data_IF_570436300252
#
_entry.id   IF_570436300252
#
_cell.length_a   1.000
_cell.length_b   1.000
_cell.length_c   1.000
_cell.angle_alpha   90.00
_cell.angle_beta   90.00
_cell.angle_gamma   90.00
#
_symmetry.space_group_name_H-M   'P 1'
#
loop_
_entity.id
_entity.type
_entity.pdbx_description
1 polymer ?
#
# COMPACT_ATOMS: atom_id res chain seq x y z
N UNK A 1 6.27 -30.15 -19.50
CA UNK A 1 5.72 -28.88 -19.09
C UNK A 1 7.41 -28.19 -18.25
N UNK A 2 8.27 -28.42 -17.61
CA UNK A 2 9.03 -27.33 -17.10
C UNK A 2 10.07 -26.37 -17.70
N UNK A 3 10.15 -27.22 -19.22
CA UNK A 3 10.95 -26.47 -19.79
C UNK A 3 10.13 -25.23 -20.68
N UNK A 4 8.91 -26.03 -21.11
CA UNK A 4 8.07 -24.99 -21.64
C UNK A 4 7.48 -23.74 -21.07
N UNK A 5 7.65 -23.89 -19.89
CA UNK A 5 7.31 -22.81 -18.90
C UNK A 5 8.36 -21.74 -18.57
N UNK A 6 9.72 -22.36 -18.40
CA UNK A 6 10.84 -21.90 -18.69
C UNK A 6 10.76 -21.06 -19.97
N UNK A 7 11.00 -21.55 -20.92
CA UNK A 7 10.99 -20.80 -22.09
C UNK A 7 10.31 -19.44 -22.52
N UNK A 8 8.62 -19.40 -22.62
CA UNK A 8 7.47 -19.01 -21.96
C UNK A 8 7.76 -17.96 -21.02
N UNK A 9 8.77 -18.06 -19.68
CA UNK A 9 8.62 -17.16 -18.75
C UNK A 9 10.00 -16.26 -19.45
N UNK A 10 10.96 -16.46 -19.46
CA UNK A 10 12.25 -16.44 -20.20
C UNK A 10 11.81 -15.31 -21.52
N UNK A 11 10.77 -15.40 -22.46
CA UNK A 11 10.58 -14.29 -23.85
C UNK A 11 10.69 -12.86 -23.19
N UNK A 12 11.82 -12.38 -24.36
CA UNK A 12 12.12 -11.07 -24.03
C UNK A 12 10.92 -10.02 -23.75
N UNK A 13 10.18 -9.97 -24.73
CA UNK A 13 8.59 -9.23 -25.71
C UNK A 13 7.63 -9.67 -24.24
N UNK A 14 6.90 -8.71 -24.43
CA UNK A 14 5.60 -8.98 -23.89
C UNK A 14 4.39 -10.17 -24.40
N UNK A 15 4.02 -10.75 -23.21
CA UNK A 15 3.09 -11.86 -23.71
C UNK A 15 1.78 -11.25 -24.19
N UNK A 16 1.09 -12.32 -25.27
CA UNK A 16 0.07 -11.68 -25.75
C UNK A 16 -1.13 -12.77 -25.47
N UNK A 17 -2.59 -12.48 -25.52
CA UNK A 17 -3.54 -13.58 -25.35
C UNK A 17 -3.68 -14.68 -26.11
N UNK A 18 -2.72 -14.40 -27.27
CA UNK A 18 -2.88 -15.37 -28.18
C UNK A 18 -1.52 -16.62 -27.90
N UNK A 19 -0.36 -15.67 -27.51
CA UNK A 19 0.32 -17.16 -26.66
C UNK A 19 0.03 -17.55 -25.48
N UNK A 20 -0.68 -17.18 -25.19
CA UNK A 20 -0.75 -17.22 -23.75
C UNK A 20 -1.91 -18.45 -24.01
N UNK A 21 -2.90 -18.58 -24.69
CA UNK A 21 -4.27 -19.60 -25.24
C UNK A 21 -3.01 -20.37 -25.79
N UNK A 22 -2.34 -20.16 -27.01
CA UNK A 22 -1.45 -21.44 -27.47
C UNK A 22 -0.77 -22.48 -26.22
N UNK A 23 -0.25 -21.73 -25.29
CA UNK A 23 0.40 -21.88 -24.00
C UNK A 23 -0.31 -23.18 -23.24
N UNK A 24 -1.69 -22.47 -22.90
CA UNK A 24 -2.73 -23.00 -22.23
C UNK A 24 -3.63 -24.22 -23.12
N UNK A 25 -3.42 -23.80 -24.27
CA UNK A 25 -4.18 -25.52 -24.86
C UNK A 25 -3.39 -26.43 -25.08
N UNK A 26 -2.10 -26.36 -24.54
CA UNK A 26 -0.96 -27.38 -24.88
C UNK A 26 -1.29 -27.92 -22.92
N UNK A 27 -1.21 -26.89 -22.12
CA UNK A 27 -0.65 -27.32 -20.54
C UNK A 27 -2.29 -26.80 -20.17
N UNK A 28 -3.38 -27.39 -19.86
CA UNK A 28 -4.06 -27.01 -18.93
C UNK A 28 -3.73 -25.89 -17.40
N UNK A 29 -4.41 -25.62 -16.98
CA UNK A 29 -4.32 -24.36 -15.83
C UNK A 29 -4.36 -25.65 -14.52
N UNK A 30 -5.39 -26.29 -14.39
CA UNK A 30 -5.26 -27.43 -13.49
C UNK A 30 -4.24 -28.31 -13.36
N UNK A 31 -3.73 -28.47 -14.58
CA UNK A 31 -2.21 -29.44 -14.74
C UNK A 31 -1.17 -28.91 -14.19
N UNK A 32 -1.25 -27.70 -14.89
CA UNK A 32 -0.05 -26.92 -14.37
C UNK A 32 -0.08 -26.46 -12.58
N UNK A 33 -1.20 -26.16 -12.00
CA UNK A 33 -1.65 -26.24 -10.48
C UNK A 33 -1.41 -27.54 -9.97
N UNK A 34 -1.95 -28.58 -10.61
CA UNK A 34 -1.07 -29.55 -9.99
C UNK A 34 0.20 -29.92 -9.95
N UNK A 35 0.81 -29.66 -10.75
CA UNK A 35 2.35 -29.77 -11.19
C UNK A 35 2.95 -28.71 -9.76
N UNK A 36 2.48 -27.41 -9.62
CA UNK A 36 3.11 -26.74 -8.86
C UNK A 36 2.40 -27.09 -7.17
N UNK A 37 1.83 -28.17 -7.02
CA UNK A 37 1.55 -28.45 -5.51
C UNK A 37 2.22 -29.82 -5.52
N UNK A 38 2.60 -30.33 -6.52
CA UNK A 38 3.57 -31.59 -6.38
C UNK A 38 5.12 -31.42 -6.70
N UNK A 39 5.12 -30.45 -6.97
CA UNK A 39 6.25 -29.77 -7.15
C UNK A 39 7.23 -29.91 -6.75
N UNK A 40 7.99 -30.21 -5.10
CA UNK A 40 8.52 -29.97 -4.53
C UNK A 40 10.13 -30.76 -4.92
N UNK A 41 9.59 -32.29 -5.85
CA UNK A 41 10.88 -33.05 -5.98
C UNK A 41 11.76 -32.59 -7.14
N UNK A 42 11.11 -31.50 -7.83
CA UNK A 42 11.93 -31.40 -8.96
C UNK A 42 12.70 -29.78 -9.05
N UNK A 43 14.28 -29.94 -9.00
CA UNK A 43 14.40 -28.51 -9.13
C UNK A 43 14.23 -27.46 -10.08
N UNK A 44 13.84 -26.33 -9.00
CA UNK A 44 13.39 -25.29 -10.46
C UNK A 44 12.16 -25.16 -11.31
N UNK A 45 11.43 -26.51 -10.99
CA UNK A 45 10.15 -26.14 -11.52
C UNK A 45 9.54 -25.12 -10.94
N UNK A 46 9.43 -25.10 -9.66
CA UNK A 46 8.08 -24.31 -8.96
C UNK A 46 8.85 -22.64 -9.34
N UNK A 47 9.99 -22.46 -9.53
CA UNK A 47 10.22 -21.36 -10.28
C UNK A 47 9.98 -20.58 -11.70
N UNK A 48 10.23 -22.09 -12.51
CA UNK A 48 9.76 -22.09 -13.93
C UNK A 48 8.41 -21.44 -14.29
N UNK A 49 7.16 -22.58 -13.61
CA UNK A 49 6.05 -22.21 -13.27
C UNK A 49 5.41 -21.00 -12.64
N UNK A 50 5.63 -20.81 -11.77
CA UNK A 50 5.60 -19.43 -10.90
C UNK A 50 5.62 -18.16 -12.06
N UNK A 51 6.71 -17.87 -12.88
CA UNK A 51 7.12 -16.98 -13.14
C UNK A 51 5.95 -17.36 -14.80
N UNK A 52 5.74 -18.30 -15.25
CA UNK A 52 5.07 -18.57 -16.65
C UNK A 52 4.03 -18.22 -16.25
N UNK A 53 3.28 -18.83 -15.29
CA UNK A 53 1.95 -18.47 -14.42
C UNK A 53 1.56 -16.51 -14.15
N UNK A 54 2.88 -15.83 -13.94
CA UNK A 54 2.36 -14.85 -13.83
C UNK A 54 2.55 -14.20 -14.77
N UNK A 55 3.51 -14.20 -15.84
CA UNK A 55 3.29 -13.71 -17.26
C UNK A 55 2.00 -14.31 -18.58
N UNK A 56 1.41 -15.31 -17.64
CA UNK A 56 -0.33 -15.62 -18.23
C UNK A 56 -1.03 -14.91 -17.57
N UNK A 57 -0.78 -14.71 -16.10
CA UNK A 57 -2.26 -13.64 -15.25
C UNK A 57 -2.43 -12.17 -15.56
N UNK A 58 -1.05 -11.54 -16.43
CA UNK A 58 -0.48 -10.32 -17.18
C UNK A 58 -1.02 -10.40 -18.13
N UNK A 59 -2.17 -11.26 -18.91
CA UNK A 59 -2.76 -11.24 -20.07
C UNK A 59 -4.15 -10.68 -19.79
N UNK A 60 -5.18 -10.51 -20.64
CA UNK A 60 -6.46 -10.34 -20.52
C UNK A 60 -6.93 -11.48 -20.29
N UNK A 61 -6.68 -12.79 -21.22
CA UNK A 61 -7.21 -13.97 -21.51
C UNK A 61 -6.83 -14.62 -19.92
N UNK A 62 -5.84 -14.60 -20.03
CA UNK A 62 -5.13 -15.38 -18.85
C UNK A 62 -5.80 -14.91 -17.29
N UNK A 63 -5.75 -13.49 -17.01
CA UNK A 63 -6.57 -13.16 -16.23
C UNK A 63 -8.43 -13.71 -16.02
N UNK A 64 -8.82 -13.81 -17.23
CA UNK A 64 -10.11 -13.99 -17.24
C UNK A 64 -10.46 -15.44 -16.70
N UNK A 65 -9.51 -16.53 -16.56
CA UNK A 65 -9.32 -17.55 -15.64
C UNK A 65 -9.65 -17.32 -14.28
N UNK A 66 -8.97 -16.65 -13.70
CA UNK A 66 -8.52 -16.30 -12.26
C UNK A 66 -9.70 -16.53 -11.43
N UNK A 67 -10.90 -15.83 -11.92
CA UNK A 67 -12.18 -16.70 -10.87
C UNK A 67 -12.95 -17.46 -10.92
N UNK A 68 -12.35 -18.86 -11.89
CA UNK A 68 -12.72 -20.17 -12.45
C UNK A 68 -12.11 -20.85 -11.01
N UNK A 69 -10.71 -20.38 -10.64
CA UNK A 69 -9.92 -21.28 -10.12
C UNK A 69 -9.46 -20.09 -8.75
N UNK A 70 -10.22 -19.61 -7.91
CA UNK A 70 -10.54 -18.86 -7.00
C UNK A 70 -9.87 -19.69 -5.86
N UNK A 71 -10.20 -21.37 -5.90
CA UNK A 71 -9.62 -21.95 -4.51
C UNK A 71 -8.30 -22.32 -4.65
N UNK A 72 -7.31 -22.13 -5.83
CA UNK A 72 -6.12 -22.13 -5.96
C UNK A 72 -5.24 -20.60 -5.59
N UNK A 73 -6.10 -19.75 -5.90
CA UNK A 73 -5.83 -18.62 -5.32
C UNK A 73 -5.60 -18.61 -3.93
N UNK A 74 -7.00 -18.70 -2.94
CA UNK A 74 -7.00 -18.67 -1.73
C UNK A 74 -6.23 -19.38 -1.30
N UNK A 75 -5.31 -21.27 -1.87
CA UNK A 75 -5.08 -22.08 -1.65
C UNK A 75 -3.02 -21.55 -1.17
N UNK A 76 -2.84 -20.69 -2.64
CA UNK A 76 -1.86 -19.92 -2.90
C UNK A 76 -1.32 -18.73 -1.98
N UNK A 77 -2.42 -18.11 -1.56
CA UNK A 77 -1.89 -17.13 -0.75
C UNK A 77 -1.62 -17.61 1.07
N UNK A 78 -2.05 -18.88 1.22
CA UNK A 78 -1.82 -19.06 2.55
C UNK A 78 -0.64 -20.74 1.92
N UNK A 79 0.10 -20.35 0.79
CA UNK A 79 1.31 -21.86 1.04
C UNK A 79 2.65 -21.27 1.97
N UNK A 80 3.20 -22.18 2.08
CA UNK A 80 4.41 -22.26 2.75
C UNK A 80 5.78 -21.24 1.75
N UNK A 81 5.51 -21.98 0.29
CA UNK A 81 6.27 -21.04 -0.76
C UNK A 81 5.72 -19.85 -0.78
N UNK A 82 7.04 -18.73 -0.75
CA UNK A 82 6.99 -17.35 -0.56
C UNK A 82 6.66 -16.91 -2.40
N UNK A 83 7.31 -17.99 -3.56
CA UNK A 83 6.86 -17.22 -4.61
C UNK A 83 5.74 -17.60 -4.92
N UNK A 84 4.85 -19.03 -4.29
CA UNK A 84 3.64 -19.15 -4.53
C UNK A 84 2.73 -17.87 -4.04
N UNK A 85 3.13 -17.76 -2.94
CA UNK A 85 2.22 -16.55 -2.13
C UNK A 85 2.45 -15.12 -2.45
N UNK A 86 3.70 -14.77 -3.56
CA UNK A 86 4.16 -14.13 -4.11
C UNK A 86 2.48 -13.69 -5.72
N UNK A 87 2.83 -15.06 -6.34
CA UNK A 87 2.14 -15.49 -7.68
C UNK A 87 0.50 -14.98 -7.22
N UNK A 88 0.01 -15.48 -6.42
CA UNK A 88 -1.62 -15.58 -5.44
C UNK A 88 -1.57 -14.00 -5.19
N UNK A 89 -0.71 -13.36 -4.48
CA UNK A 89 -1.05 -11.61 -4.43
C UNK A 89 -1.34 -10.80 -5.64
N UNK A 90 -0.09 -11.30 -6.95
CA UNK A 90 -0.38 -11.06 -8.20
C UNK A 90 -1.60 -11.20 -8.47
N UNK A 91 -2.07 -12.62 -8.61
CA UNK A 91 -3.23 -13.10 -9.47
C UNK A 91 -4.40 -12.20 -8.87
N UNK A 92 -4.77 -11.82 -7.34
CA UNK A 92 -5.15 -11.31 -6.95
C UNK A 92 -5.67 -9.90 -7.58
N UNK A 93 -4.63 -9.27 -7.54
CA UNK A 93 -4.74 -7.54 -8.16
C UNK A 93 -4.56 -7.40 -9.75
N UNK A 94 -5.00 -8.95 -10.16
CA UNK A 94 -5.50 -8.52 -11.71
C UNK A 94 -7.46 -9.42 -11.77
N UNK A 95 -7.67 -9.19 -10.43
CA UNK A 95 -9.44 -9.43 -10.38
C UNK A 95 -9.84 -8.36 -10.71
N UNK A 96 -11.48 -8.11 -11.94
CA UNK A 96 -11.64 -7.30 -11.89
C UNK A 96 -12.93 -7.28 -11.69
N UNK A 97 -13.50 -8.38 -10.55
CA UNK A 97 -14.71 -8.94 -10.11
C UNK A 97 -14.53 -9.18 -8.53
N UNK A 98 -15.46 -8.16 -8.15
CA UNK A 98 -15.86 -8.28 -6.58
C UNK A 98 -16.11 -9.32 -5.47
N UNK A 99 -16.51 -10.44 -6.49
CA UNK A 99 -17.52 -11.42 -5.65
C UNK A 99 -16.84 -12.09 -4.35
N UNK A 100 -15.82 -11.87 -4.50
CA UNK A 100 -14.62 -12.75 -3.12
C UNK A 100 -13.81 -12.15 -2.36
N UNK A 101 -13.85 -10.98 -2.35
CA UNK A 101 -13.13 -9.77 -1.84
C UNK A 101 -13.42 -10.18 -0.51
N UNK A 102 -14.21 -10.18 0.18
CA UNK A 102 -14.30 -10.04 1.85
C UNK A 102 -13.50 -11.33 2.56
N UNK A 103 -13.23 -12.49 1.63
CA UNK A 103 -12.63 -13.82 2.07
C UNK A 103 -11.23 -13.49 1.69
N UNK A 104 -11.12 -12.96 0.84
CA UNK A 104 -9.24 -12.55 0.01
C UNK A 104 -8.64 -11.61 0.62
N UNK A 105 -9.23 -10.37 1.35
CA UNK A 105 -8.57 -9.52 2.36
C UNK A 105 -7.61 -9.86 3.12
N UNK A 106 -8.91 -10.47 4.58
CA UNK A 106 -7.58 -11.15 5.66
C UNK A 106 -6.51 -11.66 4.93
N UNK A 107 -6.60 -12.63 4.03
CA UNK A 107 -5.06 -13.56 3.66
C UNK A 107 -4.68 -12.43 2.94
N UNK A 108 -4.76 -11.47 2.64
CA UNK A 108 -3.66 -10.55 1.73
C UNK A 108 -2.96 -9.66 3.22
N UNK A 109 -3.88 -9.47 4.22
CA UNK A 109 -3.03 -8.98 5.54
C UNK A 109 -2.39 -9.49 6.19
N UNK A 110 -2.39 -11.09 6.19
CA UNK A 110 -1.23 -12.22 6.40
C UNK A 110 -0.02 -12.16 5.61
N UNK A 111 -0.40 -12.06 4.44
CA UNK A 111 0.63 -12.04 3.02
C UNK A 111 1.85 -10.83 3.10
N UNK A 112 0.84 -9.48 3.86
CA UNK A 112 0.97 -8.13 4.15
C UNK A 112 2.30 -8.16 5.20
N UNK A 113 1.69 -8.79 6.33
CA UNK A 113 2.48 -9.23 7.72
C UNK A 113 3.26 -9.93 7.67
N UNK A 114 3.12 -10.99 7.56
CA UNK A 114 4.19 -12.24 7.60
C UNK A 114 4.72 -12.76 5.97
N UNK A 115 4.58 -12.16 4.85
CA UNK A 115 5.18 -12.26 3.92
C UNK A 115 6.57 -11.42 3.74
N UNK A 116 8.11 -12.24 3.15
CA UNK A 116 9.48 -11.39 2.46
C UNK A 116 8.80 -10.67 1.82
N UNK A 117 10.04 -9.73 1.28
CA UNK A 117 9.64 -8.38 0.80
C UNK A 117 8.40 -8.61 -0.29
N UNK A 118 9.18 -9.47 -1.41
CA UNK A 118 8.04 -9.60 -2.41
C UNK A 118 7.07 -10.01 -2.20
N UNK A 119 6.57 -10.60 -1.34
CA UNK A 119 4.89 -11.12 -1.15
C UNK A 119 4.81 -9.81 -0.39
N UNK A 120 4.92 -9.32 0.51
CA UNK A 120 4.39 -7.98 0.88
C UNK A 120 4.07 -6.95 -0.20
N UNK A 121 4.90 -6.54 -0.34
CA UNK A 121 4.74 -5.39 -1.83
C UNK A 121 3.45 -5.77 -2.89
N UNK A 122 3.69 -7.71 -3.68
CA UNK A 122 2.36 -7.86 -4.30
C UNK A 122 1.27 -7.57 -3.15
N UNK A 123 1.30 -8.15 -2.05
CA UNK A 123 -0.04 -8.23 -1.34
C UNK A 123 -0.61 -6.36 -1.34
N UNK A 124 0.52 -5.56 -1.04
CA UNK A 124 -0.04 -4.13 -0.73
C UNK A 124 -0.77 -3.75 -2.50
N UNK A 125 0.02 -3.99 -3.51
CA UNK A 125 -0.35 -3.79 -4.67
C UNK A 125 -1.91 -4.21 -5.14
N UNK A 126 -2.01 -5.72 -4.77
CA UNK A 126 -3.12 -6.04 -4.66
C UNK A 126 -4.30 -5.26 -3.66
N UNK A 127 -4.08 -5.42 -2.40
CA UNK A 127 -5.23 -4.39 -1.56
C UNK A 127 -5.17 -2.96 -1.95
N UNK A 128 -4.36 -2.33 -2.85
CA UNK A 128 -4.44 -0.80 -3.66
C UNK A 128 -5.24 -1.28 -4.85
N UNK A 129 -5.35 -1.88 -5.34
CA UNK A 129 -5.90 -2.22 -6.88
C UNK A 129 -7.39 -2.65 -6.26
N UNK A 130 -8.08 -2.70 -5.00
CA UNK A 130 -8.92 -3.29 -4.28
C UNK A 130 -9.69 -2.45 -4.25
N UNK A 131 -8.51 -1.27 -3.55
CA UNK A 131 -9.40 -0.29 -2.88
C UNK A 131 -9.38 0.83 -4.00
N UNK A 132 -8.99 0.75 -5.64
CA UNK A 132 -9.35 1.54 -6.62
C UNK A 132 -10.88 1.21 -7.28
N UNK A 133 -11.65 -0.09 -6.88
CA UNK A 133 -12.67 -0.82 -7.69
C UNK A 133 -13.83 -0.10 -6.74
N UNK A 134 -14.75 0.12 -7.17
CA UNK A 134 -16.31 0.23 -7.03
C UNK A 134 -16.54 -0.52 -5.85
N UNK A 135 -16.68 -0.03 -4.84
CA UNK A 135 -17.12 -1.04 -3.23
C UNK A 135 -16.36 -1.96 -3.06
N UNK A 136 -14.88 -1.51 -3.25
CA UNK A 136 -13.48 -2.31 -3.03
C UNK A 136 -13.26 -1.79 -1.35
N UNK A 137 -13.52 -0.18 -1.49
CA UNK A 137 -13.52 0.66 -0.33
C UNK A 137 -14.22 0.40 1.32
N UNK A 138 -15.14 -0.07 0.85
CA UNK A 138 -16.13 -1.08 2.25
C UNK A 138 -15.35 -2.39 2.33
N UNK A 139 -14.26 -2.59 2.13
CA UNK A 139 -13.62 -4.00 2.36
C UNK A 139 -12.42 -3.65 3.07
N UNK A 140 -11.67 -3.13 2.92
CA UNK A 140 -10.46 -2.52 2.79
C UNK A 140 -10.30 -2.00 4.33
N UNK A 141 -11.53 -1.72 5.17
CA UNK A 141 -11.57 -1.34 6.50
C UNK A 141 -12.47 -2.10 7.14
N UNK A 142 -12.23 -2.81 8.28
CA UNK A 142 -11.71 -2.61 9.58
C UNK A 142 -11.31 -4.16 10.55
N UNK A 143 -9.94 -4.23 10.04
CA UNK A 143 -9.18 -4.63 11.07
C UNK A 143 -7.57 -4.93 11.01
N UNK A 144 -6.89 -3.67 11.33
CA UNK A 144 -5.93 -3.55 11.09
C UNK A 144 -5.08 -3.32 12.15
N UNK A 145 -4.49 -4.83 12.99
CA UNK A 145 -3.10 -4.72 14.01
C UNK A 145 -3.81 -4.30 15.29
N UNK A 146 -3.84 -4.17 16.29
CA UNK A 146 -3.45 -4.47 17.42
C UNK A 146 -2.69 -5.71 18.05
N UNK A 147 -1.87 -6.71 17.18
CA UNK A 147 -1.03 -7.27 17.84
C UNK A 147 0.12 -7.99 16.69
N UNK A 148 1.05 -6.77 16.15
CA UNK A 148 1.60 -7.41 14.87
C UNK A 148 3.05 -6.86 15.31
N UNK A 149 4.38 -7.73 14.88
CA UNK A 149 5.84 -7.05 15.12
C UNK A 149 6.05 -5.63 14.52
N UNK A 150 6.95 -4.96 15.11
CA UNK A 150 7.23 -3.41 14.40
C UNK A 150 7.17 -3.46 13.42
N UNK A 151 8.25 -4.72 12.28
CA UNK A 151 7.84 -4.42 10.77
C UNK A 151 6.55 -4.90 10.68
N UNK A 152 5.65 -5.34 10.83
CA UNK A 152 4.58 -5.46 10.49
C UNK A 152 3.87 -4.00 10.48
N UNK A 153 3.70 -3.85 11.27
CA UNK A 153 3.03 -2.57 12.28
C UNK A 153 3.50 -1.34 10.65
N UNK A 154 4.80 -1.34 10.50
CA UNK A 154 5.63 -0.66 9.77
C UNK A 154 4.79 -0.58 8.28
N UNK A 155 4.78 -2.07 7.85
CA UNK A 155 3.81 -2.08 6.46
C UNK A 155 2.51 -1.83 6.30
N UNK A 156 1.90 -1.88 7.34
CA UNK A 156 0.35 -1.61 7.56
C UNK A 156 0.33 -0.16 7.44
N UNK A 157 1.06 0.58 8.21
CA UNK A 157 1.55 1.63 8.22
C UNK A 157 1.82 2.79 6.76
N UNK A 158 2.42 1.90 5.87
CA UNK A 158 2.73 2.07 4.27
C UNK A 158 1.79 2.08 3.88
N UNK A 159 0.86 0.49 3.86
CA UNK A 159 -0.16 0.39 3.39
C UNK A 159 -1.45 1.88 3.37
N UNK A 160 -1.43 2.36 4.71
CA UNK A 160 -2.66 3.67 5.09
C UNK A 160 -2.16 4.83 4.31
N UNK A 161 -0.84 4.79 4.59
CA UNK A 161 -0.40 6.05 3.48
C UNK A 161 -0.41 5.43 1.63
N UNK A 162 -0.53 4.55 1.54
CA UNK A 162 -0.36 4.44 0.55
C UNK A 162 -2.04 4.21 -0.60
N UNK A 163 -3.11 4.10 0.70
CA UNK A 163 -4.50 4.28 0.12
C UNK A 163 -4.54 6.15 0.42
N UNK A 164 -4.55 6.44 1.85
CA UNK A 164 -4.06 7.98 1.11
C UNK A 164 -4.28 8.56 0.09
N UNK A 165 -3.54 8.06 -0.68
CA UNK A 165 -2.38 8.67 -2.24
C UNK A 165 -3.56 7.94 -3.39
N UNK A 166 -4.75 7.27 -2.91
CA UNK A 166 -5.12 7.00 -4.10
C UNK A 166 -6.35 7.84 -4.72
N UNK A 167 -7.28 8.26 -3.96
CA UNK A 167 -8.14 9.23 -3.89
C UNK A 167 -8.80 10.12 -2.72
N UNK A 168 -9.52 11.68 -2.91
CA UNK A 168 -9.82 12.07 -2.01
C UNK A 168 -11.22 11.41 -0.92
N UNK A 169 -11.64 10.44 -1.70
CA UNK A 169 -12.83 9.97 -1.21
C UNK A 169 -12.65 8.57 -0.53
N UNK A 170 -11.10 7.70 -1.01
CA UNK A 170 -10.70 6.50 -0.25
C UNK A 170 -9.96 7.43 0.97
N UNK A 171 -9.22 8.50 0.93
CA UNK A 171 -8.84 8.97 2.02
C UNK A 171 -9.40 9.42 2.71
N UNK A 172 -10.90 9.68 2.58
CA UNK A 172 -11.81 10.48 4.00
C UNK A 172 -12.20 8.75 4.38
N UNK A 173 -11.95 7.62 3.66
CA UNK A 173 -13.21 6.60 4.50
C UNK A 173 -11.59 5.74 5.25
N UNK A 174 -10.45 6.05 4.87
CA UNK A 174 -8.80 5.93 5.60
C UNK A 174 -9.25 6.61 7.08
N UNK A 175 -9.28 7.90 6.50
CA UNK A 175 -9.27 8.99 8.20
C UNK A 175 -10.96 8.44 9.29
N UNK A 176 -12.03 8.45 8.77
CA UNK A 176 -12.78 7.58 8.98
C UNK A 176 -12.87 6.37 9.80
N UNK A 177 -11.97 5.96 9.31
CA UNK A 177 -11.51 4.15 10.15
C UNK A 177 -10.44 4.63 11.17
N UNK A 178 -10.37 5.83 11.73
CA UNK A 178 -9.35 5.70 12.35
C UNK A 178 -8.01 5.51 12.67
N UNK A 179 -7.62 4.86 11.49
CA UNK A 179 -6.19 4.34 11.39
C UNK A 179 -5.14 5.17 11.42
N UNK A 180 -5.07 6.31 11.14
CA UNK A 180 -3.89 7.17 11.13
C UNK A 180 -3.60 7.46 12.84
N UNK A 181 -4.55 6.74 13.90
CA UNK A 181 -4.09 6.37 15.34
C UNK A 181 -2.71 5.47 15.44
N UNK A 182 -3.16 4.84 14.50
CA UNK A 182 -1.83 3.56 14.49
C UNK A 182 -0.68 4.48 14.17
N UNK A 183 -0.79 5.53 13.62
CA UNK A 183 0.63 6.22 12.59
C UNK A 183 1.07 7.30 13.98
N UNK A 184 0.32 8.38 14.49
CA UNK A 184 0.23 8.14 15.87
C UNK A 184 1.00 7.93 17.19
N UNK A 185 0.51 6.23 17.08
CA UNK A 185 0.92 5.93 18.20
C UNK A 185 2.54 5.46 17.79
N UNK A 186 2.59 5.44 16.92
CA UNK A 186 4.23 4.65 16.17
C UNK A 186 5.22 6.19 16.05
N UNK A 187 4.53 7.10 16.13
CA UNK A 187 5.60 8.63 16.48
C UNK A 187 5.56 8.81 17.47
N UNK A 188 4.44 8.75 18.46
CA UNK A 188 4.91 8.88 19.52
C UNK A 188 5.77 7.54 20.42
N UNK A 189 5.93 6.21 19.69
CA UNK A 189 7.01 5.40 20.67
C UNK A 189 8.40 5.52 21.17
N UNK A 190 8.14 5.79 22.01
CA UNK A 190 9.60 6.47 22.93
C UNK A 190 10.58 5.24 23.30
N UNK A 191 10.66 3.94 22.93
CA UNK A 191 10.69 2.46 22.71
C UNK A 191 11.82 2.07 21.92
N UNK A 192 11.49 2.55 20.34
CA UNK A 192 12.32 1.89 19.51
C UNK A 192 12.33 3.38 18.68
N UNK A 193 13.35 3.54 18.26
CA UNK A 193 14.00 5.00 17.39
C UNK A 193 13.84 4.68 16.31
N UNK A 194 14.09 3.05 15.54
CA UNK A 194 13.82 2.75 14.13
C UNK A 194 12.78 2.60 13.63
N UNK A 195 11.69 2.45 14.59
CA UNK A 195 10.16 2.37 14.16
C UNK A 195 9.79 3.85 14.60
N UNK A 196 10.04 4.55 14.97
CA UNK A 196 9.89 5.73 15.22
C UNK A 196 10.14 6.56 14.09
N UNK A 197 11.65 6.47 13.64
CA UNK A 197 11.97 6.55 12.42
C UNK A 197 11.60 6.84 11.40
N UNK A 198 10.80 5.02 11.40
CA UNK A 198 10.33 5.12 10.23
C UNK A 198 8.72 4.94 9.95
N UNK A 199 8.54 5.82 10.97
CA UNK A 199 6.90 6.04 10.80
C UNK A 199 6.88 7.27 10.51
N UNK A 200 8.35 8.20 11.10
CA UNK A 200 8.26 9.85 10.25
C UNK A 200 8.14 9.94 9.00
N UNK A 201 9.16 8.56 8.40
CA UNK A 201 8.91 8.68 7.02
C UNK A 201 8.28 8.37 6.10
N UNK A 202 6.86 7.54 6.74
CA UNK A 202 5.61 7.60 6.28
C UNK A 202 4.71 8.59 6.46
N UNK A 203 5.12 9.51 7.24
CA UNK A 203 4.49 10.55 7.78
C UNK A 203 4.81 11.39 6.59
N UNK A 204 6.03 11.79 6.14
CA UNK A 204 6.59 12.62 4.94
C UNK A 204 6.18 12.66 3.90
N UNK A 205 5.57 10.61 3.59
CA UNK A 205 4.77 10.62 2.23
C UNK A 205 3.57 11.05 2.55
N UNK A 206 2.85 11.27 3.43
CA UNK A 206 1.78 11.27 3.78
C UNK A 206 1.32 12.90 3.67
N UNK A 207 2.25 13.34 4.18
CA UNK A 207 2.29 15.15 3.86
C UNK A 207 2.68 15.44 2.47
N UNK A 208 3.26 14.68 1.42
CA UNK A 208 3.23 14.87 0.03
C UNK A 208 1.75 14.72 -0.65
N UNK A 209 1.42 13.94 -0.32
CA UNK A 209 0.12 13.15 -1.06
C UNK A 209 -0.85 13.97 -0.67
N UNK A 210 -1.40 14.88 -2.08
CA UNK A 210 -2.60 15.63 -2.15
C UNK A 210 -3.64 15.87 -1.40
N UNK A 211 -4.03 14.14 -1.33
CA UNK A 211 -5.22 13.99 -0.73
C UNK A 211 -4.97 14.07 1.50
N UNK A 212 -4.10 13.69 1.53
CA UNK A 212 -3.70 13.25 2.69
C UNK A 212 -3.10 14.24 3.55
N UNK A 213 -2.42 15.49 3.26
CA UNK A 213 -2.37 16.44 4.38
C UNK A 213 -3.46 17.14 5.18
N UNK A 214 -4.23 16.99 4.41
CA UNK A 214 -5.53 17.69 5.24
C UNK A 214 -6.08 16.76 6.25
N UNK A 215 -5.93 15.50 6.31
CA UNK A 215 -5.99 14.90 7.46
C UNK A 215 -5.18 15.17 8.07
N UNK A 216 -3.95 15.14 8.35
CA UNK A 216 -2.88 15.27 9.10
C UNK A 216 -3.13 16.03 10.04
N UNK A 217 -3.45 17.83 9.42
CA UNK A 217 -3.58 18.21 10.11
C UNK A 217 -4.81 18.72 10.71
N UNK A 218 -5.85 17.29 11.04
CA UNK A 218 -6.91 17.26 11.45
C UNK A 218 -6.30 16.17 12.53
N UNK A 219 -4.95 15.91 12.96
CA UNK A 219 -4.99 14.81 14.03
C UNK A 219 -4.02 15.47 15.47
N UNK A 220 -3.62 14.66 15.78
CA UNK A 220 -2.19 15.04 17.18
C UNK A 220 -1.33 14.71 16.28
N UNK A 221 -1.02 14.59 14.98
CA UNK A 221 0.24 14.73 14.60
C UNK A 221 1.37 15.44 14.55
N UNK A 222 0.48 17.17 14.01
CA UNK A 222 1.47 18.28 13.96
C UNK A 222 1.63 18.24 15.83
N UNK A 223 0.96 18.18 16.99
CA UNK A 223 1.35 18.72 18.19
C UNK A 223 2.67 17.53 19.09
N UNK A 224 2.66 16.17 18.45
CA UNK A 224 3.67 15.71 18.33
C UNK A 224 4.75 15.75 17.45
N UNK A 225 4.87 16.35 16.35
CA UNK A 225 6.32 17.27 15.55
C UNK A 225 6.42 17.83 16.64
N UNK A 226 5.59 18.93 16.92
CA UNK A 226 6.33 19.96 17.91
C UNK A 226 6.70 19.59 19.14
N UNK A 227 6.07 18.55 19.68
CA UNK A 227 7.27 17.86 20.52
C UNK A 227 8.90 17.16 20.37
N UNK A 228 8.22 16.55 19.39
CA UNK A 228 9.98 15.76 19.12
C UNK A 228 10.77 17.06 18.92
N UNK A 229 10.21 18.04 17.74
CA UNK A 229 10.97 19.07 17.69
C UNK A 229 11.85 20.04 19.22
N UNK A 230 10.71 20.39 19.56
CA UNK A 230 11.11 21.26 21.14
C UNK A 230 12.02 20.08 22.22
N UNK A 231 12.02 18.65 21.74
CA UNK A 231 12.77 18.48 23.12
C UNK A 231 14.26 17.98 22.60
N UNK A 232 14.94 18.70 23.35
CA UNK A 232 16.60 18.33 23.14
C UNK A 232 17.25 17.24 23.96
N UNK A 233 16.58 16.39 24.40
CA UNK A 233 17.04 15.48 24.46
C UNK A 233 16.62 14.00 23.50
N UNK A 234 16.19 14.37 22.75
CA UNK A 234 15.98 13.22 21.15
C UNK A 234 17.15 13.17 20.40
N UNK A 235 17.49 12.08 19.71
CA UNK A 235 17.99 12.16 18.80
C UNK A 235 18.29 13.17 17.90
N UNK A 236 19.41 14.03 17.05
CA UNK A 236 19.31 14.55 16.21
C UNK A 236 18.32 14.50 14.90
N UNK A 237 18.80 13.30 14.73
CA UNK A 237 18.17 12.77 13.42
C UNK A 237 16.23 12.96 13.05
N UNK A 238 15.58 12.25 14.46
CA UNK A 238 14.20 12.71 14.79
C UNK A 238 13.67 13.77 14.70
N UNK A 239 14.44 14.89 15.36
CA UNK A 239 14.41 16.09 15.04
C UNK A 239 14.68 16.92 13.49
N UNK A 240 15.23 16.84 13.27
CA UNK A 240 15.79 16.89 11.28
C UNK A 240 14.58 16.60 10.69
N UNK A 241 14.35 15.41 10.83
CA UNK A 241 12.88 14.95 10.09
C UNK A 241 11.72 15.26 10.96
N UNK A 242 11.51 15.62 11.84
CA UNK A 242 10.21 16.17 12.23
C UNK A 242 10.25 17.70 12.06
N UNK A 243 11.27 18.15 11.67
CA UNK A 243 11.06 19.54 11.13
C UNK A 243 10.93 19.65 9.41
N UNK A 244 11.42 19.36 8.84
CA UNK A 244 11.10 18.85 7.43
C UNK A 244 9.43 18.24 6.92
N UNK A 245 9.02 17.69 7.82
CA UNK A 245 7.75 16.97 7.56
C UNK A 245 6.93 18.48 8.23
N UNK A 246 7.24 19.45 9.48
CA UNK A 246 6.52 20.23 9.87
C UNK A 246 6.95 21.40 8.55
N UNK A 247 7.66 21.63 7.65
CA UNK A 247 7.83 22.34 6.75
C UNK A 247 6.93 22.05 5.62
N UNK A 248 6.78 20.86 5.50
CA UNK A 248 5.83 20.26 3.97
C UNK A 248 4.23 20.67 4.85
N UNK A 249 3.90 20.58 6.11
CA UNK A 249 2.83 20.73 6.39
C UNK A 249 2.43 21.98 6.30
N UNK A 250 3.41 23.28 6.71
CA UNK A 250 3.00 24.05 6.63
C UNK A 250 2.94 25.33 4.87
N UNK A 251 3.83 24.56 4.32
CA UNK A 251 3.99 24.55 2.47
C UNK A 251 2.48 24.73 2.17
N UNK A 252 1.16 23.70 2.99
CA UNK A 252 -0.15 23.62 2.58
C UNK A 252 -0.98 25.16 2.80
N UNK A 253 -0.59 25.47 4.04
CA UNK A 253 -1.40 26.84 3.77
C UNK A 253 -0.37 28.07 3.03
N UNK A 254 0.40 27.95 2.66
CA UNK A 254 0.97 28.90 1.66
C UNK A 254 -0.09 29.94 0.89
N UNK A 255 -0.77 29.03 0.06
CA UNK A 255 -1.42 29.43 -0.90
C UNK A 255 -2.57 30.69 0.04
N UNK A 256 -2.83 29.88 1.56
CA UNK A 256 -4.12 30.82 2.18
C UNK A 256 -3.43 31.93 2.75
N UNK A 257 -2.14 32.18 2.77
CA UNK A 257 -0.90 33.22 3.35
C UNK A 257 -1.02 34.27 2.15
N UNK A 258 -0.97 33.63 1.00
CA UNK A 258 -0.56 34.59 -0.10
C UNK A 258 -2.16 35.29 -0.76
N UNK A 259 -3.26 34.25 0.11
CA UNK A 259 -4.54 35.07 -0.44
C UNK A 259 -5.03 36.15 0.50
N UNK A 260 -4.40 36.28 1.85
CA UNK A 260 -4.40 36.67 3.12
C UNK A 260 -3.60 38.03 2.51
N UNK A 261 -2.62 38.12 1.86
CA UNK A 261 -1.14 38.97 1.72
C UNK A 261 -1.98 39.86 0.35
N UNK A 262 -2.89 39.02 -0.30
CA UNK A 262 -3.08 39.80 -1.56
C UNK A 262 -4.77 40.98 -1.03
N UNK A 263 -5.13 40.57 0.25
CA UNK A 263 -6.34 41.35 0.92
C UNK A 263 -5.69 42.84 1.39
N UNK A 264 -4.00 42.67 1.92
CA UNK A 264 -3.71 43.88 2.19
C UNK A 264 -3.64 45.45 1.66
N UNK A 265 -4.13 45.70 -0.01
CA UNK A 265 -4.27 46.24 -0.64
C UNK A 265 -5.72 47.12 -0.79
N UNK A 266 -6.33 46.23 -0.01
CA UNK A 266 -7.81 46.57 -0.35
C UNK A 266 -8.50 47.02 1.10
N UNK A 267 -8.92 48.31 1.14
CA UNK A 267 -9.00 49.11 2.52
C UNK A 267 -10.30 48.93 3.45
N UNK A 268 -10.88 48.10 2.84
CA UNK A 268 -12.40 47.36 3.29
C UNK A 268 -11.90 46.14 4.35
N UNK A 269 -10.86 45.46 3.45
CA UNK A 269 -10.21 44.27 3.85
C UNK A 269 -8.77 43.88 4.92
N UNK A 270 -8.42 44.94 4.73
CA UNK A 270 -6.65 45.39 5.19
C UNK A 270 -6.47 45.49 6.40
N UNK A 271 -7.72 45.81 7.73
CA UNK A 271 -7.44 45.41 9.11
C UNK A 271 -7.50 43.53 9.56
N UNK A 272 -8.67 43.31 8.86
CA UNK A 272 -8.71 41.81 8.93
C UNK A 272 -7.32 40.55 8.77
N UNK A 273 -7.22 41.15 7.17
CA UNK A 273 -5.73 40.75 7.17
C UNK A 273 -4.19 40.81 8.01
N UNK A 274 -4.28 42.36 8.53
CA UNK A 274 -3.02 42.42 9.45
C UNK A 274 -3.43 41.48 10.65
N UNK A 275 -4.86 41.63 11.21
CA UNK A 275 -5.12 40.97 12.14
C UNK A 275 -4.77 39.33 12.28
N UNK A 276 -4.97 39.33 11.33
CA UNK A 276 -5.00 37.25 10.61
C UNK A 276 -3.54 36.90 10.74
N UNK A 277 -2.39 38.15 10.28
CA UNK A 277 -1.37 37.53 9.85
C UNK A 277 -0.40 37.84 11.42
N UNK A 278 -1.19 38.91 12.01
CA UNK A 278 -0.13 39.09 13.74
C UNK A 278 -0.79 37.80 14.63
N UNK A 279 -1.77 37.10 14.36
CA UNK A 279 -2.30 36.07 15.34
C UNK A 279 -1.31 34.68 14.65
N UNK A 280 -0.50 35.05 13.58
CA UNK A 280 0.79 33.79 13.50
C UNK A 280 2.27 34.05 14.36
N UNK A 281 1.93 35.15 14.69
CA UNK A 281 3.31 35.54 15.01
C UNK A 281 4.12 36.88 14.02
#
# INVERSE_FOLDING_TARGET
>A
LAQAAAEFASYPGIQTDASAKEFLDRFPLAVIFSALQCGADVAGLENALVSCLERIFGTKYGSSFIPHYMPFVQAGLQAYSQMVRCLACKAVSYLLVNVELVIIYPLLLNCLIEGNELVAAASTDAIVNIARSPGGIDIVFPHIAARCSSLARIRVLALIVKLFSISSLVASAVYDSKLLGLLEAEVNNKSDMLTTLSALELLYELAESPHGIKFVLKTTLLQLLTSIISNASLEPILRSRAILISGRLLSSVRTTLLAIDARLQHADECESAFDALGQIG
#
